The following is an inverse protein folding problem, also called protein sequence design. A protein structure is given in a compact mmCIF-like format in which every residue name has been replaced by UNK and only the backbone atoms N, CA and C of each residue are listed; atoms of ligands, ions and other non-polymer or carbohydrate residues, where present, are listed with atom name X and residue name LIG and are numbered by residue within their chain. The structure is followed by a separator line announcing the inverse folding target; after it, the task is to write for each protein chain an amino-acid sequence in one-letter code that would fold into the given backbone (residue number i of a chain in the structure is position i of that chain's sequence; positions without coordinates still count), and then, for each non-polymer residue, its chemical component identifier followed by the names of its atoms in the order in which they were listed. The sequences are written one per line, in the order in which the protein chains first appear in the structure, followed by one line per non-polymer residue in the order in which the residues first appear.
data_IF_144755479082
#
_entry.id   IF_144755479082
#
_cell.length_a   1.000
_cell.length_b   1.000
_cell.length_c   1.000
_cell.angle_alpha   90.00
_cell.angle_beta   90.00
_cell.angle_gamma   90.00
#
_symmetry.space_group_name_H-M   'P 1'
#
loop_
_entity.id
_entity.type
_entity.pdbx_description
1 polymer ?
#
# COMPACT_ATOMS: atom_id res chain seq x y z
N UNK A 1 23.38 11.87 9.66
CA UNK A 1 21.90 12.98 9.36
C UNK A 1 21.44 11.87 8.57
N UNK A 2 19.73 11.77 9.69
CA UNK A 2 19.24 10.87 8.37
C UNK A 2 18.30 12.01 7.32
N UNK A 3 18.57 11.65 6.24
CA UNK A 3 17.82 12.71 5.14
C UNK A 3 16.30 12.22 5.53
N UNK A 4 15.47 13.47 5.87
CA UNK A 4 14.19 13.05 6.05
C UNK A 4 13.63 12.88 4.60
N UNK A 5 13.28 11.99 3.89
CA UNK A 5 12.58 11.74 2.76
C UNK A 5 11.24 12.34 2.51
N UNK A 6 11.16 12.88 1.60
CA UNK A 6 10.52 13.97 1.81
C UNK A 6 9.13 12.85 0.80
N UNK A 7 7.77 12.70 1.24
CA UNK A 7 7.01 11.88 0.22
C UNK A 7 7.00 12.24 -1.41
N UNK A 8 7.08 13.40 -2.00
CA UNK A 8 7.19 14.44 -3.08
C UNK A 8 9.02 13.83 -4.29
N UNK A 9 9.64 13.37 -2.92
CA UNK A 9 10.82 12.83 -3.59
C UNK A 9 10.80 11.60 -4.04
N UNK A 10 9.75 10.65 -3.53
CA UNK A 10 10.11 9.02 -3.68
C UNK A 10 8.36 8.90 -4.83
N UNK A 11 7.48 9.92 -4.69
CA UNK A 11 6.17 10.21 -5.65
C UNK A 11 6.71 9.58 -7.19
N UNK A 12 7.64 10.29 -7.92
CA UNK A 12 7.75 9.84 -9.26
C UNK A 12 8.02 9.00 -9.83
N UNK A 13 8.89 8.41 -9.14
CA UNK A 13 9.49 6.58 -9.56
C UNK A 13 8.21 5.64 -8.85
N UNK A 14 7.48 5.66 -8.26
CA UNK A 14 6.27 4.93 -7.99
C UNK A 14 4.90 5.29 -9.07
N UNK A 15 4.85 6.66 -9.42
CA UNK A 15 4.57 6.99 -10.93
C UNK A 15 4.40 6.84 -12.19
N UNK A 16 5.92 6.04 -12.08
CA UNK A 16 6.80 5.63 -13.68
C UNK A 16 6.25 4.55 -13.30
N UNK A 17 6.10 3.52 -12.46
CA UNK A 17 5.84 1.67 -12.54
C UNK A 17 4.26 2.08 -12.79
N UNK A 18 3.45 2.84 -12.30
CA UNK A 18 2.16 2.64 -12.51
C UNK A 18 2.00 2.62 -13.74
N UNK A 19 2.19 3.69 -14.44
CA UNK A 19 1.88 3.92 -16.22
C UNK A 19 2.89 2.65 -16.77
N UNK A 20 3.75 2.23 -16.34
CA UNK A 20 4.16 1.14 -17.07
C UNK A 20 3.46 -0.48 -16.96
N UNK A 21 2.66 -0.01 -15.51
CA UNK A 21 1.65 -1.33 -15.00
C UNK A 21 0.14 -1.16 -16.13
N UNK A 22 -0.03 0.09 -16.21
CA UNK A 22 -0.99 0.14 -16.70
C UNK A 22 -1.26 -0.16 -18.32
N UNK A 23 0.29 -0.10 -19.09
CA UNK A 23 0.44 -0.51 -20.43
C UNK A 23 0.26 -1.72 -20.25
N UNK A 24 0.64 -2.54 -19.11
CA UNK A 24 0.74 -4.06 -19.20
C UNK A 24 -0.64 -4.34 -19.27
N UNK A 25 -1.47 -3.39 -18.73
CA UNK A 25 -3.08 -4.20 -18.61
C UNK A 25 -3.60 -4.26 -17.37
N UNK A 26 -2.91 -4.35 -16.47
CA UNK A 26 -3.11 -4.65 -15.16
C UNK A 26 -4.54 -4.14 -14.99
N UNK A 27 -5.24 -4.57 -13.62
CA UNK A 27 -6.59 -4.02 -13.34
C UNK A 27 -6.49 -3.46 -12.43
N UNK A 28 -5.60 -3.19 -11.49
CA UNK A 28 -5.10 -2.44 -10.28
C UNK A 28 -3.83 -3.07 -9.92
N UNK A 29 -3.64 -2.22 -8.94
CA UNK A 29 -1.76 -2.30 -7.94
C UNK A 29 -2.64 -2.47 -6.33
N UNK A 30 -1.76 -2.92 -5.83
CA UNK A 30 -1.86 -2.89 -3.88
C UNK A 30 -0.58 -2.53 -3.64
N UNK A 31 -0.52 -1.86 -2.31
CA UNK A 31 0.82 -1.28 -1.62
C UNK A 31 0.14 -1.63 -0.16
N UNK A 32 1.11 -1.78 0.87
CA UNK A 32 0.81 -1.78 1.92
C UNK A 32 2.30 -1.56 3.03
N UNK A 33 1.57 -0.58 4.05
CA UNK A 33 2.50 0.40 4.64
C UNK A 33 2.22 -0.15 6.59
N UNK A 34 3.76 -0.29 7.40
CA UNK A 34 3.45 -0.41 8.46
C UNK A 34 3.13 1.23 9.04
N UNK A 35 1.43 1.17 9.65
CA UNK A 35 0.70 2.05 10.72
C UNK A 35 1.57 3.03 10.99
N UNK A 36 2.77 2.58 11.85
CA UNK A 36 4.02 3.57 12.13
C UNK A 36 4.49 4.05 11.52
N UNK A 37 4.79 3.75 9.97
CA UNK A 37 5.34 4.67 9.36
C UNK A 37 4.10 5.73 8.06
N UNK A 38 3.90 6.35 8.69
CA UNK A 38 2.91 7.33 8.10
C UNK A 38 3.42 8.46 6.71
N UNK A 39 4.79 8.75 6.52
CA UNK A 39 4.95 8.79 5.73
C UNK A 39 5.23 8.12 4.44
N UNK A 40 5.20 7.00 4.72
CA UNK A 40 5.40 5.45 3.16
C UNK A 40 3.73 5.81 3.03
N UNK A 41 2.38 6.02 3.94
CA UNK A 41 1.04 6.01 3.82
C UNK A 41 1.22 7.84 2.98
N UNK A 42 1.88 8.99 3.12
CA UNK A 42 1.64 10.02 2.46
C UNK A 42 1.98 9.76 1.28
N UNK A 43 3.07 8.96 0.62
CA UNK A 43 3.66 8.40 -0.56
C UNK A 43 2.31 7.57 -1.47
N UNK A 44 1.99 7.00 -0.93
CA UNK A 44 1.00 5.94 -1.55
C UNK A 44 -0.07 6.76 -1.90
N UNK A 45 -0.77 7.87 -0.65
CA UNK A 45 -2.01 8.67 -1.35
C UNK A 45 -1.81 9.98 -2.01
N UNK A 46 -0.54 10.51 -2.65
CA UNK A 46 0.02 11.21 -3.74
C UNK A 46 0.04 10.62 -4.67
N UNK A 47 0.50 9.45 -4.65
CA UNK A 47 -0.21 8.31 -6.00
C UNK A 47 -1.06 8.13 -6.36
N UNK A 48 -2.07 8.24 -5.43
CA UNK A 48 -3.64 7.92 -6.03
C UNK A 48 -4.36 6.77 -5.44
N UNK A 49 -3.33 5.95 -4.72
CA UNK A 49 -3.74 4.50 -3.96
C UNK A 49 -4.55 5.32 -2.60
N UNK A 50 -5.24 4.06 -2.63
CA UNK A 50 -6.61 4.88 -1.66
C UNK A 50 -6.55 3.91 -0.68
N UNK A 51 -6.69 3.79 1.02
CA UNK A 51 -6.86 2.70 1.79
C UNK A 51 -8.11 2.02 1.57
N UNK A 52 -7.54 0.56 2.01
CA UNK A 52 -9.08 -0.25 1.74
C UNK A 52 -9.09 -0.75 3.59
N UNK A 53 -8.47 -1.64 3.84
CA UNK A 53 -8.45 -2.40 5.04
C UNK A 53 -6.85 -2.29 6.24
N UNK A 54 -6.63 -2.62 6.94
CA UNK A 54 -5.81 -2.64 7.72
C UNK A 54 -5.62 -4.34 8.33
N UNK A 55 -4.66 -4.89 8.36
CA UNK A 55 -4.08 -6.18 9.02
C UNK A 55 -3.19 -6.18 10.03
N UNK A 56 -3.25 -7.38 10.68
CA UNK A 56 -2.26 -7.72 12.08
C UNK A 56 -1.28 -8.95 11.80
N UNK A 57 0.03 -8.94 11.25
CA UNK A 57 1.02 -9.85 11.15
C UNK A 57 2.01 -9.83 12.22
N UNK A 58 2.37 -11.08 12.15
CA UNK A 58 3.83 -11.40 13.08
C UNK A 58 4.69 -11.26 11.88
N UNK A 59 5.61 -10.56 11.87
CA UNK A 59 6.87 -10.07 10.87
C UNK A 59 7.88 -10.59 11.43
N UNK A 60 8.63 -11.47 10.63
CA UNK A 60 9.54 -12.83 11.24
C UNK A 60 10.72 -11.57 9.51
N UNK A 61 11.68 -11.87 10.84
CA UNK A 61 12.35 -12.52 11.73
C UNK A 61 12.47 -11.94 12.94
N UNK A 62 12.21 -10.74 12.79
CA UNK A 62 11.84 -9.67 14.17
C UNK A 62 11.45 -9.70 15.20
N UNK A 63 9.97 -10.84 15.23
CA UNK A 63 8.84 -11.78 15.87
C UNK A 63 8.27 -10.18 16.42
N UNK A 64 8.00 -9.64 16.05
CA UNK A 64 7.08 -8.33 16.58
C UNK A 64 5.56 -8.14 15.88
N UNK A 65 4.61 -7.65 16.37
CA UNK A 65 3.45 -7.90 15.73
C UNK A 65 3.26 -6.58 14.61
N UNK A 66 3.14 -6.38 13.50
CA UNK A 66 2.80 -4.80 12.64
C UNK A 66 1.70 -4.63 12.41
N UNK A 67 1.08 -3.70 12.72
CA UNK A 67 -0.12 -3.44 12.17
C UNK A 67 0.12 -2.79 10.37
N UNK A 68 -0.09 -3.57 9.50
CA UNK A 68 0.23 -3.10 7.86
C UNK A 68 -1.21 -2.23 7.51
N UNK A 69 -1.00 -0.75 6.92
CA UNK A 69 -2.54 -0.67 6.00
C UNK A 69 -2.41 -1.05 4.35
N UNK A 70 -3.41 -1.46 4.02
CA UNK A 70 -3.21 -1.90 2.41
C UNK A 70 -4.12 -0.65 1.99
N UNK A 71 -3.78 -0.50 0.64
CA UNK A 71 -3.96 0.72 -0.28
C UNK A 71 -4.14 -0.14 -1.12
N UNK A 72 -4.78 0.44 -2.51
CA UNK A 72 -4.79 -0.34 -4.01
C UNK A 72 -5.45 1.27 -4.63
N UNK A 73 -5.24 0.95 -5.94
CA UNK A 73 -5.18 1.92 -7.26
C UNK A 73 -6.30 0.97 -7.88
N UNK A 74 -6.90 1.67 -8.61
CA UNK A 74 -7.45 0.97 -9.43
C UNK A 74 -7.60 1.37 -10.74
N UNK A 75 -6.46 0.63 -11.49
CA UNK A 75 -6.45 0.64 -13.24
C UNK A 75 -7.65 0.65 -14.14
N UNK A 76 -8.70 -0.29 -14.35
CA UNK A 76 -9.75 -0.67 -14.74
C UNK A 76 -10.53 -0.14 -13.37
N UNK A 77 -12.04 1.04 -14.26
CA UNK A 77 -13.01 1.09 -13.64
C UNK A 77 -13.87 -0.34 -12.93
N UNK A 78 -14.30 -0.39 -11.45
CA UNK A 78 -15.07 -1.46 -11.25
C UNK A 78 -14.24 -2.47 -10.70
N UNK A 79 -13.19 -2.76 -10.71
CA UNK A 79 -11.98 -3.56 -10.06
C UNK A 79 -12.42 -3.69 -8.91
N UNK A 80 -12.58 -4.85 -8.31
CA UNK A 80 -12.92 -5.36 -7.04
C UNK A 80 -11.54 -4.99 -6.02
N UNK A 81 -11.60 -4.53 -4.51
CA UNK A 81 -11.18 -4.62 -3.31
C UNK A 81 -10.14 -5.83 -3.65
N UNK A 82 -8.66 -5.86 -3.22
CA UNK A 82 -8.08 -7.10 -3.09
C UNK A 82 -7.93 -7.60 -1.93
N UNK A 83 -8.77 -8.75 -1.42
CA UNK A 83 -9.04 -8.97 0.39
C UNK A 83 -8.03 -10.56 0.37
N UNK A 84 -6.69 -10.55 -0.25
CA UNK A 84 -6.10 -11.58 -0.28
C UNK A 84 -4.99 -11.66 1.40
N UNK A 85 -5.08 -10.56 1.77
CA UNK A 85 -4.32 -10.16 2.98
C UNK A 85 -5.45 -10.12 3.92
N UNK A 86 -6.79 -9.77 3.74
CA UNK A 86 -7.22 -9.69 4.40
C UNK A 86 -8.33 -11.66 4.76
N UNK A 87 -8.26 -12.17 3.97
CA UNK A 87 -8.63 -13.64 3.87
C UNK A 87 -7.39 -14.42 4.58
N UNK A 88 -6.20 -13.95 4.82
CA UNK A 88 -5.46 -14.80 5.18
C UNK A 88 -4.70 -14.26 6.44
N UNK A 89 -5.16 -13.20 6.92
CA UNK A 89 -5.01 -12.57 8.50
C UNK A 89 -5.95 -12.62 9.15
N UNK A 90 -6.26 -13.54 10.08
CA UNK A 90 -7.49 -13.42 10.70
C UNK A 90 -7.79 -12.42 11.58
N UNK A 91 -6.52 -11.40 11.78
CA UNK A 91 -6.87 -10.00 12.23
C UNK A 91 -6.71 -8.97 11.23
N UNK A 92 -7.65 -8.16 10.75
CA UNK A 92 -8.17 -7.19 9.94
C UNK A 92 -9.76 -6.65 10.72
N UNK A 93 -9.37 -5.55 9.88
CA UNK A 93 -10.48 -4.74 9.98
C UNK A 93 -10.63 -3.47 9.26
N UNK A 94 -11.83 -2.50 9.37
CA UNK A 94 -11.26 -1.31 8.28
C UNK A 94 -11.81 -0.31 9.14
N UNK A 95 -10.33 1.22 9.25
CA UNK A 95 -10.75 2.10 10.16
C UNK A 95 -11.80 3.16 9.49
#
# INVERSE_FOLDING_TARGET
MLRRVRPEDDAPALLAMLSDERAAGLAFLTATHDELNPASGAVMRACGLTYRYSYRELWQPKNYEVTFRMHQVDLVPGTPEYRGYWERCPRHWVD
#
